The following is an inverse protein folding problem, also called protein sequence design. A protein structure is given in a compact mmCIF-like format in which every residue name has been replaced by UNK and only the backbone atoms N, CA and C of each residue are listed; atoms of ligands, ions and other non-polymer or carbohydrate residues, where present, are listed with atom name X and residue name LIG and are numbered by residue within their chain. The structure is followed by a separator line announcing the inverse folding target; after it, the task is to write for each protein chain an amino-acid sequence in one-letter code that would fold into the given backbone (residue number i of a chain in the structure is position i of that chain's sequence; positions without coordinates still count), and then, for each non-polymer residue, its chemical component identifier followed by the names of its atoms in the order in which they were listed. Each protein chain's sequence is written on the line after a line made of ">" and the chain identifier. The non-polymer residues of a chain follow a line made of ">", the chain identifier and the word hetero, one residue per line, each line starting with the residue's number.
data_IF_219944272883
#
_entry.id   IF_219944272883
#
_cell.length_a   1.000
_cell.length_b   1.000
_cell.length_c   1.000
_cell.angle_alpha   90.00
_cell.angle_beta   90.00
_cell.angle_gamma   90.00
#
_symmetry.space_group_name_H-M   'P 1'
#
loop_
_entity.id
_entity.type
_entity.pdbx_description
1 polymer ?
#
# COMPACT_ATOMS: atom_id res chain seq x y z
N UNK A 1 -16.32 -1.14 -29.25
CA UNK A 1 -15.35 -0.56 -29.15
C UNK A 1 -14.79 -0.11 -28.24
N UNK A 2 -14.40 0.00 -26.77
CA UNK A 2 -14.50 0.22 -25.18
C UNK A 2 -13.31 1.51 -25.65
N UNK A 3 -13.88 2.95 -25.07
CA UNK A 3 -12.80 3.56 -25.45
C UNK A 3 -11.56 3.27 -24.20
N UNK A 4 -10.22 3.55 -24.70
CA UNK A 4 -9.00 2.96 -23.75
C UNK A 4 -9.17 4.00 -22.67
N UNK A 5 -9.34 2.36 -21.77
CA UNK A 5 -8.93 2.70 -20.28
C UNK A 5 -7.69 3.05 -20.14
N UNK A 6 -7.19 4.60 -19.94
CA UNK A 6 -5.80 4.68 -19.55
C UNK A 6 -5.38 3.81 -18.50
N UNK A 7 -4.59 3.12 -18.65
CA UNK A 7 -4.23 2.01 -17.80
C UNK A 7 -3.50 3.20 -16.10
N UNK A 8 -4.70 3.22 -15.65
CA UNK A 8 -4.55 3.83 -14.78
C UNK A 8 -3.53 3.25 -13.57
N UNK A 9 -2.41 3.46 -13.21
CA UNK A 9 -1.42 2.75 -12.52
C UNK A 9 -1.98 3.03 -11.12
N UNK A 10 -2.36 2.14 -10.04
CA UNK A 10 -2.73 2.60 -8.67
C UNK A 10 -1.76 2.87 -8.05
N UNK A 11 -1.83 3.99 -7.31
CA UNK A 11 -0.87 4.26 -6.51
C UNK A 11 -1.50 3.79 -5.09
N UNK A 12 -0.88 3.43 -4.36
CA UNK A 12 -0.81 3.63 -2.82
C UNK A 12 -0.09 4.52 -2.04
N UNK A 13 -0.62 5.08 -1.21
CA UNK A 13 0.10 6.85 -0.71
C UNK A 13 0.24 6.62 0.70
N UNK A 14 1.23 5.81 1.42
CA UNK A 14 1.41 5.70 3.20
C UNK A 14 1.93 7.00 3.53
N UNK A 15 0.84 7.94 4.26
CA UNK A 15 1.29 8.86 5.43
C UNK A 15 1.74 8.20 6.65
N UNK A 16 2.74 7.99 7.35
CA UNK A 16 3.10 7.89 8.09
C UNK A 16 3.87 8.84 8.97
N UNK A 17 4.13 8.99 10.49
CA UNK A 17 4.93 9.62 11.41
C UNK A 17 6.12 8.75 11.19
N UNK A 18 6.42 7.39 11.15
CA UNK A 18 7.49 6.09 11.35
C UNK A 18 6.72 5.36 10.69
N UNK A 19 7.42 4.83 9.58
CA UNK A 19 7.12 3.25 9.12
C UNK A 19 7.69 2.49 9.64
N UNK A 20 7.15 0.97 9.99
CA UNK A 20 7.77 -0.06 10.46
C UNK A 20 9.70 -0.28 9.42
N UNK A 21 9.88 -1.02 9.98
CA UNK A 21 11.32 -1.46 9.53
C UNK A 21 11.26 -1.98 8.38
N UNK A 22 12.50 -1.47 7.31
CA UNK A 22 12.11 -2.18 5.47
C UNK A 22 11.78 -3.11 5.25
N UNK A 23 12.36 -4.42 6.39
CA UNK A 23 12.10 -5.68 6.30
C UNK A 23 10.39 -6.18 6.25
N UNK A 24 10.06 -5.13 7.20
CA UNK A 24 8.72 -5.42 7.65
C UNK A 24 7.85 -4.92 6.46
N UNK A 25 8.29 -3.94 5.77
CA UNK A 25 7.11 -3.40 4.60
C UNK A 25 7.58 -4.45 3.42
N UNK A 26 8.87 -4.79 3.18
CA UNK A 26 8.92 -5.95 2.56
C UNK A 26 8.35 -7.19 2.43
N UNK A 27 7.60 -7.67 3.55
CA UNK A 27 6.96 -8.97 3.91
C UNK A 27 5.77 -8.44 3.52
N UNK A 28 5.02 -7.22 4.04
CA UNK A 28 4.03 -6.49 3.07
C UNK A 28 3.85 -6.85 1.75
N UNK A 29 4.64 -6.12 1.00
CA UNK A 29 4.54 -6.46 -0.46
C UNK A 29 4.66 -7.52 -0.90
N UNK A 30 5.60 -8.95 -0.72
CA UNK A 30 5.41 -9.88 -0.80
C UNK A 30 4.01 -11.10 -0.55
N UNK A 31 3.39 -10.21 0.76
CA UNK A 31 2.00 -11.10 1.43
C UNK A 31 1.15 -10.24 0.23
N UNK A 32 0.92 -8.96 -0.31
CA UNK A 32 0.25 -8.46 -1.04
C UNK A 32 -0.06 -8.78 -2.40
N UNK A 33 1.38 -9.07 -2.85
CA UNK A 33 1.78 -9.81 -4.02
C UNK A 33 1.03 -11.15 -4.36
N UNK A 34 1.42 -11.78 -3.01
CA UNK A 34 0.74 -13.49 -3.58
C UNK A 34 -0.88 -13.19 -2.83
N UNK A 35 -1.43 -12.30 -2.10
CA UNK A 35 -3.06 -12.27 -1.87
C UNK A 35 -3.81 -11.82 -3.09
N UNK A 36 -3.24 -10.91 -3.79
CA UNK A 36 -4.26 -10.08 -4.85
C UNK A 36 -3.23 -10.12 -5.95
N UNK A 37 -2.07 -10.68 -5.98
CA UNK A 37 -1.34 -10.58 -7.18
C UNK A 37 -0.73 -8.69 -7.67
N UNK A 38 -0.22 -8.73 -9.16
CA UNK A 38 0.11 -7.45 -9.67
C UNK A 38 1.71 -7.41 -9.51
N UNK A 39 1.73 -5.88 -9.72
CA UNK A 39 3.62 -6.01 -8.88
C UNK A 39 3.79 -4.84 -8.30
N UNK A 40 3.93 -5.02 -6.73
CA UNK A 40 3.87 -3.81 -6.00
C UNK A 40 5.94 -3.14 -6.31
N UNK A 41 6.06 -2.24 -5.83
CA UNK A 41 6.98 -1.75 -5.95
C UNK A 41 7.37 -1.50 -4.62
N UNK A 42 8.90 -1.28 -4.12
CA UNK A 42 9.50 -0.93 -3.09
C UNK A 42 9.06 0.99 -2.34
N UNK A 43 8.62 1.34 -1.62
CA UNK A 43 8.37 2.65 -1.40
C UNK A 43 9.60 3.44 -1.40
N UNK A 44 9.82 4.73 -1.88
CA UNK A 44 10.90 5.40 -1.83
C UNK A 44 10.94 5.82 -0.55
N UNK A 45 11.77 5.41 0.16
CA UNK A 45 12.39 5.73 1.87
C UNK A 45 12.87 7.01 2.29
N UNK A 46 12.97 7.70 1.22
CA UNK A 46 13.66 9.38 1.21
C UNK A 46 12.85 10.11 1.18
N UNK A 47 11.22 9.68 1.30
CA UNK A 47 9.97 10.50 1.21
C UNK A 47 9.04 10.36 1.91
N UNK A 48 7.70 11.58 2.50
CA UNK A 48 6.88 11.05 3.19
C UNK A 48 5.98 12.18 2.72
N UNK A 49 4.77 11.87 2.11
CA UNK A 49 4.73 9.82 2.33
C UNK A 49 5.16 9.54 1.53
N UNK A 50 4.93 8.19 1.87
CA UNK A 50 5.69 6.80 1.19
C UNK A 50 4.73 6.54 0.06
N UNK A 51 5.40 6.25 -1.06
CA UNK A 51 4.48 6.07 -2.11
C UNK A 51 4.93 4.86 -2.95
N UNK A 52 3.60 3.79 -2.76
CA UNK A 52 4.22 2.10 -3.41
C UNK A 52 3.30 2.27 -4.73
N UNK A 53 3.88 1.89 -6.06
CA UNK A 53 3.03 2.27 -7.40
C UNK A 53 3.01 0.73 -7.46
N UNK A 54 1.43 0.53 -8.06
CA UNK A 54 1.23 -1.09 -8.40
C UNK A 54 0.41 -1.30 -9.46
N UNK A 55 1.07 -2.20 -10.08
CA UNK A 55 0.66 -2.46 -11.89
C UNK A 55 -0.36 -3.74 -11.56
N UNK A 56 -0.95 -3.60 -12.46
CA UNK A 56 -1.93 -4.80 -12.91
C UNK A 56 -3.13 -5.10 -12.00
N UNK A 57 -3.19 -3.98 -10.80
CA UNK A 57 -4.29 -4.11 -10.25
C UNK A 57 -5.43 -2.75 -10.66
N UNK A 58 -6.30 -3.01 -9.93
CA UNK A 58 -7.63 -1.57 -10.19
C UNK A 58 -6.86 -1.02 -8.85
N UNK A 59 -7.51 0.15 -8.29
CA UNK A 59 -7.69 0.70 -6.95
C UNK A 59 -8.28 0.08 -6.08
N UNK A 60 -9.76 -0.77 -6.13
CA UNK A 60 -10.02 -1.51 -5.23
C UNK A 60 -9.35 -2.58 -5.31
N UNK A 61 -9.03 -3.23 -5.55
CA UNK A 61 -7.84 -4.37 -5.62
C UNK A 61 -6.90 -3.96 -4.59
N UNK A 62 -6.25 -3.11 -4.66
CA UNK A 62 -5.24 -2.54 -3.87
C UNK A 62 -5.55 -2.20 -2.38
N UNK A 63 -6.86 -1.61 -2.32
CA UNK A 63 -7.60 -0.86 -1.25
C UNK A 63 -7.71 -2.65 -0.52
N UNK A 64 -8.54 -3.36 -1.06
CA UNK A 64 -8.69 -4.69 -0.29
C UNK A 64 -7.84 -5.38 0.67
N UNK A 65 -6.27 -5.33 -0.42
CA UNK A 65 -5.37 -6.20 -0.39
C UNK A 65 -4.42 -5.43 0.79
N UNK A 66 -4.63 -3.99 1.02
CA UNK A 66 -3.88 -3.40 1.93
C UNK A 66 -4.15 -3.22 3.37
N UNK A 67 -5.50 -2.91 2.94
CA UNK A 67 -6.33 -2.48 4.44
C UNK A 67 -6.28 -3.55 6.18
N UNK A 68 -6.20 -4.95 5.49
CA UNK A 68 -6.36 -5.63 6.84
C UNK A 68 -4.91 -5.54 7.01
N UNK A 69 -3.74 -5.38 6.57
CA UNK A 69 -2.34 -5.33 7.34
C UNK A 69 -2.19 -4.07 8.16
N UNK A 70 -2.73 -2.92 7.44
CA UNK A 70 -1.99 -1.33 7.78
C UNK A 70 -3.01 -1.00 8.92
N UNK A 71 -4.47 -1.37 8.47
CA UNK A 71 -5.32 -1.72 10.12
C UNK A 71 -4.77 -2.50 11.33
N UNK A 72 -4.17 -4.19 11.21
CA UNK A 72 -3.34 -4.60 11.94
C UNK A 72 -1.87 -4.28 12.60
N UNK A 73 -1.44 -3.82 11.53
CA UNK A 73 -0.81 -2.36 12.30
C UNK A 73 -0.42 -1.50 13.49
N UNK A 74 -1.69 -0.59 12.94
CA UNK A 74 -2.27 0.44 13.58
C UNK A 74 -2.46 -0.01 14.52
N UNK A 75 -3.17 -1.22 14.48
CA UNK A 75 -3.64 -1.94 16.21
C UNK A 75 -2.59 -1.87 17.23
N UNK A 76 -1.80 -2.76 16.34
CA UNK A 76 -0.51 -3.13 16.86
C UNK A 76 0.39 -2.16 17.90
N UNK A 77 0.64 -1.10 17.14
CA UNK A 77 1.11 -0.12 17.73
C UNK A 77 0.53 1.07 18.54
N UNK A 78 -0.56 0.87 18.00
CA UNK A 78 -1.80 1.81 18.68
C UNK A 78 -2.48 1.46 20.23
N UNK A 79 -2.02 2.11 21.33
CA UNK A 79 -2.47 2.66 22.23
C UNK A 79 -3.56 3.54 21.90
N UNK A 80 -4.57 3.99 20.95
CA UNK A 80 -5.22 5.06 20.46
C UNK A 80 -5.00 5.99 19.37
N UNK A 81 -3.97 5.39 18.94
CA UNK A 81 -3.16 6.47 17.85
C UNK A 81 -3.27 5.56 16.38
N UNK A 82 -3.91 5.87 15.62
CA UNK A 82 -3.58 5.82 14.35
C UNK A 82 -2.13 6.31 13.63
N UNK A 83 -1.06 5.30 13.05
CA UNK A 83 0.05 5.50 12.86
C UNK A 83 0.75 6.24 11.72
N UNK A 84 -0.31 5.17 10.92
CA UNK A 84 -0.34 5.21 9.63
C UNK A 84 -1.84 5.77 8.73
N UNK A 85 -1.80 6.45 7.86
CA UNK A 85 -3.13 6.49 6.88
C UNK A 85 -2.61 6.33 5.24
N UNK A 86 -3.31 5.75 4.90
CA UNK A 86 -3.19 5.66 3.18
C UNK A 86 -4.26 5.92 2.70
N UNK A 87 -4.22 5.96 1.46
CA UNK A 87 -4.86 6.88 -0.01
C UNK A 87 -4.61 5.35 -1.00
N UNK A 88 -5.62 5.01 -1.88
CA UNK A 88 -5.53 4.76 -3.01
C UNK A 88 -5.70 5.65 -3.81
N UNK A 89 -5.15 5.84 -5.17
CA UNK A 89 -5.39 6.73 -6.41
C UNK A 89 -5.07 6.38 -7.60
#
# INVERSE_FOLDING_TARGET
>A
MLAGDKCIVPTLTIAAVDLPSPIQVKTWLEDWEESAGGTWNEPNWSANPYRITVTGLTATQVQDAVESTLDAYNDQVGAGKKYLSYTVA
#
